data_IF_932383645536
#
_entry.id   IF_932383645536
#
_cell.length_a   1.000
_cell.length_b   1.000
_cell.length_c   1.000
_cell.angle_alpha   90.00
_cell.angle_beta   90.00
_cell.angle_gamma   90.00
#
_symmetry.space_group_name_H-M   'P 1'
#
loop_
_entity.id
_entity.type
_entity.pdbx_description
1 polymer ?
#
# COMPACT_ATOMS: atom_id res chain seq x y z
N UNK A 1 5.81 11.54 -3.21
CA UNK A 1 4.58 11.54 -2.42
C UNK A 1 4.38 10.79 -1.48
N UNK A 2 3.16 11.43 -0.22
CA UNK A 2 3.45 10.27 0.74
C UNK A 2 2.43 8.99 0.72
N UNK A 3 3.18 8.26 1.59
CA UNK A 3 2.67 7.07 1.80
C UNK A 3 0.50 6.89 1.81
N UNK A 4 -0.07 7.72 2.87
CA UNK A 4 -0.99 7.37 3.07
C UNK A 4 -1.78 8.28 1.29
N UNK A 5 -1.24 9.67 0.83
CA UNK A 5 -1.88 9.92 -0.17
C UNK A 5 -1.66 8.80 -1.29
N UNK A 6 -0.76 7.98 -1.33
CA UNK A 6 -0.41 6.92 -2.25
C UNK A 6 -1.54 6.09 -2.30
N UNK A 7 -1.89 5.38 -1.07
CA UNK A 7 -2.66 4.07 -0.98
C UNK A 7 -3.91 4.61 -1.06
N UNK A 8 -4.25 6.04 -0.76
CA UNK A 8 -5.52 6.34 -1.11
C UNK A 8 -6.02 6.55 -2.79
N UNK A 9 -4.94 7.20 -3.96
CA UNK A 9 -5.06 7.51 -5.59
C UNK A 9 -4.41 6.06 -5.83
N UNK A 10 -3.85 4.95 -5.33
CA UNK A 10 -4.08 3.74 -6.18
C UNK A 10 -4.92 2.90 -5.70
N UNK A 11 -5.76 3.34 -5.00
CA UNK A 11 -6.90 2.41 -4.66
C UNK A 11 -6.86 1.06 -3.61
N UNK A 12 -5.62 1.38 -3.09
CA UNK A 12 -5.07 -0.20 -2.58
C UNK A 12 -6.14 -0.31 -1.27
N UNK A 13 -6.28 1.10 -0.65
CA UNK A 13 -7.33 0.67 0.23
C UNK A 13 -8.88 1.76 0.06
N UNK A 14 -9.84 1.17 0.24
CA UNK A 14 -11.09 1.73 -0.16
C UNK A 14 -11.57 2.46 1.74
N UNK A 15 -11.11 1.74 1.98
CA UNK A 15 -11.53 2.84 3.45
C UNK A 15 -10.48 3.71 4.22
N UNK A 16 -10.74 4.86 4.64
CA UNK A 16 -9.84 5.76 5.51
C UNK A 16 -9.32 5.29 6.74
N UNK A 17 -10.20 4.39 7.20
CA UNK A 17 -9.88 4.59 8.89
C UNK A 17 -8.86 2.85 8.17
N UNK A 18 -8.93 2.30 7.67
CA UNK A 18 -8.26 0.79 7.80
C UNK A 18 -6.90 0.87 7.52
N UNK A 19 -6.80 2.48 6.42
CA UNK A 19 -5.77 3.02 6.25
C UNK A 19 -4.42 3.30 7.19
N UNK A 20 -5.85 4.17 7.99
CA UNK A 20 -4.69 4.58 9.25
C UNK A 20 -4.26 3.68 10.31
N UNK A 21 -5.14 2.36 10.78
CA UNK A 21 -4.54 1.40 11.30
C UNK A 21 -3.46 0.12 10.89
N UNK A 22 -4.03 0.52 9.38
CA UNK A 22 -2.66 -0.87 9.20
C UNK A 22 -1.23 0.38 9.47
N UNK A 23 -1.38 1.55 8.96
CA UNK A 23 -0.20 2.27 8.76
C UNK A 23 0.43 2.62 10.39
N UNK A 24 -0.41 2.71 11.42
CA UNK A 24 -0.37 2.76 12.75
C UNK A 24 0.53 1.23 13.28
N UNK A 25 -0.17 0.31 13.22
CA UNK A 25 0.04 -1.04 13.73
C UNK A 25 1.26 -1.34 12.98
N UNK A 26 1.91 -1.03 12.10
CA UNK A 26 3.09 -1.38 11.40
C UNK A 26 3.01 -2.56 9.90
N UNK A 27 1.39 -2.55 9.59
CA UNK A 27 0.94 -3.08 8.99
C UNK A 27 0.93 -2.66 6.93
N UNK A 28 2.13 -1.51 7.44
CA UNK A 28 2.55 -0.67 5.82
C UNK A 28 4.31 -1.46 6.04
N UNK A 29 4.93 -1.65 4.88
CA UNK A 29 6.39 -1.59 5.13
C UNK A 29 6.80 -1.05 3.32
N UNK A 30 7.78 -0.08 2.94
CA UNK A 30 8.08 0.66 2.27
C UNK A 30 9.40 0.39 2.17
N UNK A 31 9.94 -0.55 1.28
CA UNK A 31 11.93 -1.63 1.02
C UNK A 31 11.97 -2.48 1.76
N UNK A 32 10.91 -3.69 2.51
CA UNK A 32 10.68 -4.13 3.05
C UNK A 32 11.31 -3.60 5.02
N UNK A 33 11.20 -2.16 4.84
CA UNK A 33 11.03 -1.17 6.39
C UNK A 33 9.86 -0.53 7.13
N UNK A 34 9.55 -0.89 7.93
CA UNK A 34 8.20 -0.60 8.37
C UNK A 34 8.02 0.78 8.00
N UNK A 35 6.96 1.34 7.78
CA UNK A 35 6.87 3.05 7.29
C UNK A 35 5.52 2.86 7.50
N UNK A 36 5.72 4.91 8.03
CA UNK A 36 4.37 5.10 8.94
C UNK A 36 3.61 5.94 7.76
N UNK A 37 2.51 6.58 7.68
CA UNK A 37 1.14 7.10 6.65
C UNK A 37 2.24 8.30 6.05
N UNK A 38 2.96 9.13 6.66
CA UNK A 38 4.03 10.25 6.78
C UNK A 38 5.21 9.92 5.59
N UNK A 39 5.35 9.16 5.10
CA UNK A 39 6.98 8.32 4.89
C UNK A 39 6.89 8.66 3.55
N UNK A 40 7.50 9.30 2.76
CA UNK A 40 7.30 9.31 1.49
C UNK A 40 8.06 8.45 0.57
N UNK A 41 7.11 8.21 -0.63
CA UNK A 41 7.20 7.24 -1.52
C UNK A 41 8.06 7.35 -3.02
N UNK A 42 8.54 6.96 -3.36
CA UNK A 42 9.05 7.50 -4.71
C UNK A 42 8.83 6.07 -5.93
N UNK A 43 8.53 6.52 -7.11
CA UNK A 43 8.31 5.38 -8.00
C UNK A 43 10.55 4.18 -8.14
N UNK A 44 9.99 2.90 -8.04
CA UNK A 44 10.89 2.35 -7.62
C UNK A 44 10.91 1.79 -6.17
N UNK A 45 10.22 2.19 -5.63
CA UNK A 45 9.80 1.57 -4.05
C UNK A 45 8.70 0.32 -4.21
N UNK A 46 9.15 -0.62 -3.28
CA UNK A 46 8.15 -1.87 -3.04
C UNK A 46 7.24 -1.45 -1.52
N UNK A 47 5.92 -1.57 -1.43
CA UNK A 47 4.92 -1.21 -0.53
C UNK A 47 4.39 -2.92 -0.25
N UNK A 48 5.08 -3.49 1.12
CA UNK A 48 3.78 -3.76 0.97
C UNK A 48 2.29 -4.07 2.30
N UNK A 49 1.73 -4.00 2.25
CA UNK A 49 0.57 -3.74 2.71
C UNK A 49 -0.07 -5.06 3.66
N UNK A 50 -0.21 -5.00 4.91
CA UNK A 50 -0.41 -6.37 5.15
C UNK A 50 -2.17 -6.03 6.16
N UNK A 51 -2.74 -6.48 5.71
CA UNK A 51 -4.11 -6.13 6.07
C UNK A 51 -5.01 -7.17 7.02
N UNK A 52 -4.49 -7.46 8.78
CA UNK A 52 -5.32 -8.70 9.22
C UNK A 52 -4.92 -9.73 8.57
N UNK A 53 -5.79 -10.97 8.11
CA UNK A 53 -5.37 -11.90 7.21
C UNK A 53 -4.73 -11.92 5.71
N UNK A 54 -4.40 -11.07 5.66
CA UNK A 54 -4.34 -11.04 4.08
C UNK A 54 -2.95 -9.95 3.85
N UNK A 55 -2.26 -10.17 3.15
CA UNK A 55 -0.83 -9.14 2.74
C UNK A 55 -1.15 -9.01 1.12
N UNK A 56 -0.36 -7.67 0.74
CA UNK A 56 -0.25 -7.58 -0.76
C UNK A 56 1.08 -6.55 -1.31
N UNK A 57 1.98 -6.94 -1.93
CA UNK A 57 2.91 -6.31 -2.15
C UNK A 57 3.00 -5.95 -3.42
N UNK A 58 3.21 -4.60 -3.88
CA UNK A 58 3.00 -3.56 -4.98
C UNK A 58 4.64 -2.80 -5.03
N UNK A 59 4.73 -2.98 -6.37
CA UNK A 59 5.88 -1.68 -6.83
C UNK A 59 5.15 -0.58 -6.99
N UNK A 60 5.70 0.18 -6.53
CA UNK A 60 5.44 1.80 -7.30
C UNK A 60 6.38 2.09 -8.52
N UNK A 61 5.50 1.98 -9.84
CA UNK A 61 5.69 2.78 -11.03
C UNK A 61 6.00 4.28 -11.13
N UNK A 62 5.11 5.12 -10.30
CA UNK A 62 5.59 6.17 -10.71
C UNK A 62 4.45 7.15 -9.45
N UNK A 63 4.79 8.00 -8.94
CA UNK A 63 4.31 8.84 -8.15
C UNK A 63 4.07 10.36 -8.65
N UNK A 64 2.93 10.15 -9.14
CA UNK A 64 2.67 11.80 -9.96
C UNK A 64 1.55 12.57 -8.75
N UNK A 65 1.90 13.93 -8.74
CA UNK A 65 1.40 14.95 -7.75
C UNK A 65 -0.05 15.02 -7.83
N UNK A 66 -0.61 14.83 -9.02
CA UNK A 66 -2.36 14.48 -9.55
C UNK A 66 -2.56 13.57 -10.20
N UNK A 67 -2.80 12.50 -10.59
CA UNK A 67 -3.44 11.46 -11.68
C UNK A 67 -5.06 10.98 -11.82
N UNK A 68 -5.30 11.28 -13.14
CA UNK A 68 -6.81 10.84 -13.10
C UNK A 68 -6.73 9.62 -12.76
N UNK A 69 -7.96 9.12 -12.06
CA UNK A 69 -8.09 8.03 -11.35
C UNK A 69 -8.50 6.35 -12.00
N UNK A 70 -8.57 7.02 -13.85
CA UNK A 70 -8.16 5.81 -14.20
C UNK A 70 -6.92 5.36 -14.81
N UNK A 71 -6.24 6.52 -14.65
CA UNK A 71 -4.55 5.67 -14.67
C UNK A 71 -4.22 5.35 -13.23
N UNK A 72 -4.46 5.44 -12.04
CA UNK A 72 -4.56 4.86 -10.90
C UNK A 72 -3.55 3.55 -10.84
N UNK A 73 -3.97 2.49 -11.86
CA UNK A 73 -3.29 1.29 -12.17
C UNK A 73 -2.48 1.11 -12.61
N UNK A 74 -2.07 2.07 -13.24
CA UNK A 74 -0.65 2.44 -13.98
C UNK A 74 0.55 2.87 -13.11
N UNK A 75 0.45 3.53 -12.13
CA UNK A 75 1.06 3.77 -11.37
C UNK A 75 1.90 3.02 -9.89
N UNK A 76 1.95 1.77 -10.03
CA UNK A 76 2.44 0.39 -8.78
C UNK A 76 1.82 -0.60 -10.04
N UNK A 77 2.56 -1.65 -9.64
CA UNK A 77 2.70 -3.21 -9.97
C UNK A 77 2.45 -4.30 -8.90
N UNK A 78 1.45 -4.98 -9.07
CA UNK A 78 1.05 -5.80 -8.10
C UNK A 78 2.34 -7.03 -8.30
N UNK A 79 3.16 -7.12 -6.92
CA UNK A 79 4.07 -7.86 -7.07
C UNK A 79 3.84 -9.50 -6.47
N UNK A 80 3.16 -9.44 -5.40
CA UNK A 80 2.23 -10.46 -4.73
C UNK A 80 1.21 -10.36 -3.85
N UNK A 81 0.23 -11.10 -4.02
CA UNK A 81 -0.73 -10.97 -2.66
C UNK A 81 -0.92 -12.33 -2.31
N UNK A 82 -1.61 -12.59 -0.64
CA UNK A 82 -1.65 -13.22 -0.54
C UNK A 82 -2.57 -13.43 1.07
N UNK A 83 -3.27 -14.44 1.34
CA UNK A 83 -3.95 -14.78 2.26
C UNK A 83 -3.13 -15.72 3.51
N UNK A 84 -3.10 -15.06 4.73
CA UNK A 84 -3.24 -15.70 5.97
C UNK A 84 -4.18 -16.71 6.18
N UNK A 85 -4.15 -17.95 6.02
CA UNK A 85 -5.29 -18.51 6.02
C UNK A 85 -4.98 -18.92 7.70
N UNK A 86 -5.24 -18.26 8.52
CA UNK A 86 -5.40 -18.65 10.17
C UNK A 86 -7.33 -19.22 10.22
N UNK A 87 -7.03 -20.17 9.29
CA UNK A 87 -8.53 -21.41 10.08
C UNK A 87 -7.13 -22.28 10.61
N UNK A 88 -7.66 -22.54 11.70
CA UNK A 88 -7.31 -23.83 12.17
C UNK A 88 -8.44 -24.14 12.59
N UNK A 89 -8.49 -25.50 12.95
CA UNK A 89 -10.02 -26.45 12.61
C UNK A 89 -10.65 -26.28 13.27
#
# INVERSE_FOLDING_TARGET
>A
MRLDKFLKVSRLIKRRTLAKEVCDGGGVEVNRRPAKAGTEVKPGDIITLKLGNRWQTVEVLATPESIAADRAKETYRVLAEGKTETGEP
#
